data_IF_920277421965
#
_entry.id   IF_920277421965
#
_cell.length_a   1.000
_cell.length_b   1.000
_cell.length_c   1.000
_cell.angle_alpha   90.00
_cell.angle_beta   90.00
_cell.angle_gamma   90.00
#
_symmetry.space_group_name_H-M   'P 1'
#
loop_
_entity.id
_entity.type
_entity.pdbx_description
1 polymer ?
#
# COMPACT_ATOMS: atom_id res chain seq x y z
N UNK A 1 67.48 37.04 -28.28
CA UNK A 1 66.95 36.21 -27.99
C UNK A 1 66.19 35.48 -26.52
N UNK A 2 64.78 36.12 -25.87
CA UNK A 2 64.14 35.00 -25.58
C UNK A 2 63.07 35.88 -24.97
N UNK A 3 62.12 35.00 -24.94
CA UNK A 3 60.75 35.62 -25.08
C UNK A 3 59.71 35.88 -23.91
N UNK A 4 59.50 36.87 -23.71
CA UNK A 4 58.31 37.11 -22.89
C UNK A 4 57.00 36.12 -23.12
N UNK A 5 56.29 35.29 -23.33
CA UNK A 5 55.08 34.93 -23.36
C UNK A 5 54.16 35.50 -21.93
N UNK A 6 53.14 36.40 -22.87
CA UNK A 6 52.34 36.84 -22.10
C UNK A 6 51.17 35.82 -22.18
N UNK A 7 51.16 35.71 -20.93
CA UNK A 7 49.76 34.54 -20.31
C UNK A 7 48.02 35.39 -20.72
N UNK A 8 47.57 35.14 -21.54
CA UNK A 8 46.60 36.13 -21.67
C UNK A 8 45.27 35.10 -20.51
N UNK A 9 44.72 35.71 -19.47
CA UNK A 9 43.81 35.31 -18.87
C UNK A 9 42.66 35.53 -19.74
N UNK A 10 41.95 35.06 -20.64
CA UNK A 10 40.87 34.61 -20.85
C UNK A 10 40.04 33.72 -19.65
N UNK A 11 39.29 34.47 -18.92
CA UNK A 11 38.23 33.45 -18.80
C UNK A 11 36.97 33.60 -19.17
N UNK A 12 37.13 31.89 -19.75
CA UNK A 12 35.92 31.60 -20.33
C UNK A 12 34.77 31.36 -19.10
N UNK A 13 33.94 32.25 -19.19
CA UNK A 13 32.89 32.12 -18.54
C UNK A 13 31.94 31.34 -19.27
N UNK A 14 31.87 29.84 -18.67
CA UNK A 14 31.13 29.13 -18.87
C UNK A 14 29.87 29.62 -17.89
N UNK A 15 28.81 30.87 -18.48
CA UNK A 15 27.66 30.57 -18.25
C UNK A 15 26.62 28.63 -18.03
N UNK A 16 26.49 28.93 -16.84
CA UNK A 16 25.46 27.32 -16.71
C UNK A 16 24.34 27.33 -17.17
N UNK A 17 24.19 26.18 -18.37
CA UNK A 17 23.39 25.87 -19.45
C UNK A 17 22.04 25.25 -17.85
N UNK A 18 21.89 25.81 -17.21
CA UNK A 18 20.66 25.67 -16.11
C UNK A 18 19.76 26.43 -16.32
N UNK A 19 18.65 25.92 -16.59
CA UNK A 19 17.02 27.25 -16.39
C UNK A 19 17.26 28.25 -15.49
N UNK A 20 18.07 28.08 -14.72
CA UNK A 20 18.48 29.14 -13.46
C UNK A 20 19.87 30.17 -13.51
N UNK A 21 20.83 29.61 -14.65
CA UNK A 21 21.73 30.15 -14.65
C UNK A 21 21.81 31.51 -14.76
N UNK A 22 21.50 32.03 -15.17
CA UNK A 22 21.67 33.39 -15.82
C UNK A 22 21.85 34.71 -14.76
N UNK A 23 21.62 34.57 -13.37
CA UNK A 23 22.07 35.43 -12.37
C UNK A 23 23.30 34.66 -11.22
N UNK A 24 23.71 33.54 -11.85
CA UNK A 24 25.38 33.24 -11.32
C UNK A 24 26.26 33.32 -12.05
N UNK A 25 27.50 34.38 -11.38
CA UNK A 25 28.71 34.15 -11.90
C UNK A 25 29.77 33.37 -11.51
N UNK A 26 29.49 32.06 -11.04
CA UNK A 26 29.94 30.81 -10.98
C UNK A 26 29.44 29.69 -11.25
N UNK A 27 30.28 28.48 -11.71
CA UNK A 27 29.53 27.23 -11.66
C UNK A 27 28.88 26.87 -10.20
N UNK A 28 27.91 26.07 -9.93
CA UNK A 28 28.10 25.39 -8.86
C UNK A 28 28.82 24.22 -8.67
N UNK A 29 29.27 23.86 -7.11
CA UNK A 29 29.79 23.12 -6.71
C UNK A 29 29.07 21.49 -6.61
N UNK A 30 30.27 20.34 -7.15
CA UNK A 30 30.09 19.35 -7.33
C UNK A 30 28.96 18.68 -6.27
N UNK A 31 29.50 18.93 -5.62
CA UNK A 31 29.12 18.16 -3.90
C UNK A 31 27.59 18.45 -3.96
N UNK A 32 27.49 20.27 -3.95
CA UNK A 32 25.84 20.73 -4.30
C UNK A 32 25.10 20.27 -5.32
N UNK A 33 25.34 20.04 -6.36
CA UNK A 33 25.17 19.08 -7.52
C UNK A 33 24.38 17.71 -7.15
N UNK A 34 25.46 17.34 -6.44
CA UNK A 34 25.37 15.46 -6.13
C UNK A 34 24.27 15.50 -4.94
N UNK A 35 24.38 16.31 -4.04
CA UNK A 35 23.32 16.68 -3.08
C UNK A 35 22.21 17.55 -3.69
N UNK A 36 21.68 18.10 -4.13
CA UNK A 36 20.47 18.56 -4.74
C UNK A 36 19.84 17.89 -6.35
N UNK A 37 20.36 17.15 -6.60
CA UNK A 37 19.82 16.25 -7.71
C UNK A 37 18.60 15.60 -6.96
N UNK A 38 17.90 15.69 -8.00
CA UNK A 38 16.60 14.76 -8.04
C UNK A 38 16.29 13.49 -8.78
N UNK A 39 16.55 13.70 -9.92
CA UNK A 39 17.08 12.74 -10.96
C UNK A 39 16.99 11.43 -10.71
N UNK A 40 17.45 10.82 -9.99
CA UNK A 40 17.80 9.68 -9.16
C UNK A 40 16.36 8.77 -8.58
N UNK A 41 15.47 9.96 -8.27
CA UNK A 41 14.26 9.18 -7.56
C UNK A 41 13.18 9.71 -8.29
N UNK A 42 13.24 11.55 -9.31
CA UNK A 42 11.96 11.69 -9.75
C UNK A 42 12.15 11.36 -11.42
N UNK A 43 12.99 10.64 -11.81
CA UNK A 43 12.31 9.90 -13.11
C UNK A 43 11.29 9.13 -13.62
N UNK A 44 11.01 8.87 -12.13
CA UNK A 44 9.59 8.17 -12.33
C UNK A 44 8.06 9.08 -12.90
N UNK A 45 8.58 10.30 -12.91
CA UNK A 45 7.72 11.27 -13.16
C UNK A 45 7.54 11.60 -14.97
N UNK A 46 8.37 10.66 -15.36
CA UNK A 46 8.25 11.26 -16.96
C UNK A 46 7.72 10.84 -17.44
N UNK A 47 6.73 10.02 -17.75
CA UNK A 47 5.62 9.76 -18.08
C UNK A 47 4.36 10.99 -18.01
N UNK A 48 4.23 11.30 -17.16
CA UNK A 48 3.38 12.09 -16.61
C UNK A 48 3.83 13.54 -16.66
N UNK A 49 4.81 13.90 -16.43
CA UNK A 49 5.83 15.35 -17.18
C UNK A 49 5.60 15.38 -18.73
N UNK A 50 5.54 14.65 -19.23
CA UNK A 50 5.41 14.70 -20.71
C UNK A 50 3.79 14.70 -21.14
N UNK A 51 2.86 13.83 -20.16
CA UNK A 51 1.57 14.23 -20.43
C UNK A 51 1.14 15.36 -20.30
N UNK A 52 1.36 15.70 -19.12
CA UNK A 52 1.30 17.46 -18.37
C UNK A 52 1.81 18.63 -19.26
N UNK A 53 2.67 18.19 -20.23
CA UNK A 53 3.46 18.85 -21.14
C UNK A 53 2.96 19.39 -22.29
N UNK A 54 2.29 18.23 -23.10
CA UNK A 54 1.23 17.79 -24.38
C UNK A 54 0.60 18.84 -23.86
N UNK A 55 -0.64 18.80 -22.58
CA UNK A 55 -1.67 19.44 -22.37
C UNK A 55 -1.39 20.73 -22.43
N UNK A 56 -0.52 20.87 -21.44
CA UNK A 56 -0.05 22.55 -21.35
C UNK A 56 0.50 23.39 -22.88
N UNK A 57 1.30 22.17 -23.55
CA UNK A 57 1.31 22.81 -25.24
C UNK A 57 0.18 23.23 -26.28
N UNK A 58 -0.69 22.05 -26.16
CA UNK A 58 -2.56 22.00 -26.82
C UNK A 58 -3.00 23.97 -26.05
N UNK A 59 -2.67 24.54 -24.47
CA UNK A 59 -3.30 25.05 -23.97
C UNK A 59 -2.79 26.51 -24.45
N UNK A 60 -1.67 26.42 -24.77
CA UNK A 60 -0.70 27.75 -25.19
C UNK A 60 -0.89 27.49 -26.20
N UNK A 61 -1.58 26.40 -27.77
CA UNK A 61 -1.95 27.19 -28.86
C UNK A 61 -3.17 27.67 -28.63
N UNK A 62 -4.32 27.06 -27.94
CA UNK A 62 -5.26 27.19 -27.64
C UNK A 62 -5.22 29.25 -27.24
N UNK A 63 -4.90 29.61 -26.98
CA UNK A 63 -4.51 30.93 -26.49
C UNK A 63 -3.50 31.95 -27.13
N UNK A 64 -3.17 31.07 -28.41
CA UNK A 64 -2.43 31.64 -29.66
C UNK A 64 -1.04 31.92 -29.12
N UNK A 65 -0.47 31.50 -28.41
CA UNK A 65 0.97 31.94 -27.70
C UNK A 65 1.51 30.75 -28.93
N UNK A 66 1.30 29.65 -28.92
CA UNK A 66 1.89 28.53 -29.99
C UNK A 66 1.15 28.53 -31.61
N UNK A 67 1.85 28.83 -32.05
CA UNK A 67 1.37 28.36 -33.75
C UNK A 67 1.23 26.82 -33.86
N UNK A 68 0.23 26.42 -34.75
CA UNK A 68 0.07 24.64 -34.99
C UNK A 68 1.46 24.24 -35.15
N UNK A 69 2.38 24.83 -35.78
CA UNK A 69 4.00 24.17 -36.44
C UNK A 69 4.34 23.94 -35.16
N UNK A 70 4.42 24.59 -33.97
CA UNK A 70 4.79 24.94 -32.84
C UNK A 70 4.81 24.21 -31.90
N UNK A 71 3.07 23.88 -31.87
CA UNK A 71 2.53 22.31 -31.08
C UNK A 71 2.75 21.23 -31.70
N UNK A 72 2.60 21.45 -33.24
CA UNK A 72 2.87 19.93 -34.10
C UNK A 72 4.64 19.43 -33.46
N UNK A 73 5.24 20.22 -33.90
CA UNK A 73 6.68 20.11 -33.36
C UNK A 73 6.88 19.55 -32.08
N UNK A 74 6.23 20.52 -31.16
CA UNK A 74 6.38 20.20 -29.47
C UNK A 74 5.89 18.73 -29.39
N UNK A 75 4.74 18.13 -29.97
CA UNK A 75 4.25 16.95 -29.70
C UNK A 75 4.80 15.66 -30.30
N UNK A 76 5.88 15.80 -31.32
CA UNK A 76 6.54 14.98 -32.02
C UNK A 76 7.59 14.30 -31.12
N UNK A 77 8.63 15.88 -30.85
CA UNK A 77 9.26 15.71 -30.09
C UNK A 77 9.62 15.13 -28.16
N UNK A 78 8.22 15.61 -27.70
CA UNK A 78 8.01 14.55 -26.63
C UNK A 78 7.66 13.38 -26.60
N UNK A 79 7.05 12.94 -27.65
CA UNK A 79 6.67 11.53 -27.94
C UNK A 79 8.01 10.51 -28.39
N UNK A 80 8.47 11.16 -29.56
CA UNK A 80 10.08 10.19 -29.18
C UNK A 80 11.11 10.54 -28.34
N UNK A 81 10.94 11.82 -26.94
CA UNK A 81 11.80 11.38 -26.16
C UNK A 81 11.23 10.17 -24.81
N UNK A 82 9.31 10.24 -24.96
CA UNK A 82 9.16 9.04 -24.27
C UNK A 82 9.85 7.87 -24.57
N UNK A 83 9.60 7.80 -25.81
CA UNK A 83 10.23 6.58 -26.49
C UNK A 83 11.91 5.82 -26.09
N UNK A 84 12.62 7.46 -26.46
CA UNK A 84 14.18 6.80 -26.15
C UNK A 84 14.22 6.84 -24.65
N UNK A 85 13.06 7.44 -23.86
CA UNK A 85 13.45 7.10 -22.11
C UNK A 85 12.94 5.58 -22.02
N UNK A 86 12.31 5.09 -22.55
CA UNK A 86 11.09 3.66 -22.38
C UNK A 86 12.10 2.59 -22.99
N UNK A 87 13.47 2.73 -23.72
CA UNK A 87 14.00 2.01 -24.70
C UNK A 87 15.51 1.81 -23.74
N UNK A 88 16.11 3.73 -22.82
CA UNK A 88 17.34 3.37 -22.36
C UNK A 88 16.87 3.50 -20.82
N UNK A 89 15.99 3.45 -20.45
CA UNK A 89 15.19 3.39 -18.78
C UNK A 89 16.09 4.38 -17.92
N UNK A 90 16.68 4.14 -16.91
CA UNK A 90 17.30 5.46 -16.12
C UNK A 90 18.85 5.68 -16.65
N UNK A 91 19.34 4.79 -17.26
CA UNK A 91 20.70 5.39 -18.37
C UNK A 91 20.30 6.53 -19.44
N UNK A 92 19.26 6.83 -19.59
CA UNK A 92 18.85 8.44 -20.36
C UNK A 92 19.27 9.33 -19.64
N UNK A 93 19.24 9.35 -18.36
CA UNK A 93 18.84 10.83 -17.72
C UNK A 93 20.46 10.68 -17.45
N UNK A 94 20.39 12.52 -17.30
CA UNK A 94 22.27 12.78 -17.22
C UNK A 94 21.73 13.68 -15.57
N UNK A 95 22.36 12.76 -14.97
CA UNK A 95 22.55 13.64 -13.32
C UNK A 95 22.85 15.36 -13.53
N UNK A 96 23.96 15.51 -13.69
CA UNK A 96 24.46 17.09 -14.06
C UNK A 96 22.77 17.66 -14.19
N UNK A 97 21.68 17.33 -15.02
CA UNK A 97 20.46 17.86 -15.08
C UNK A 97 19.65 17.53 -13.86
N UNK A 98 19.77 18.11 -12.96
CA UNK A 98 19.26 18.17 -11.41
C UNK A 98 18.00 17.25 -11.52
N UNK A 99 16.89 17.48 -12.71
CA UNK A 99 15.73 16.68 -12.48
C UNK A 99 15.47 16.58 -13.70
N UNK A 100 14.16 15.54 -13.65
CA UNK A 100 13.82 14.57 -14.65
C UNK A 100 13.46 16.05 -15.72
N UNK A 101 12.46 16.88 -15.26
CA UNK A 101 12.25 18.18 -15.69
C UNK A 101 13.34 19.16 -17.07
N UNK A 102 14.33 19.04 -16.72
CA UNK A 102 15.69 19.67 -16.92
C UNK A 102 16.15 18.40 -17.84
N UNK A 103 15.90 17.26 -17.84
CA UNK A 103 16.54 16.40 -18.59
C UNK A 103 15.35 16.67 -19.94
N UNK A 104 14.24 16.15 -19.61
CA UNK A 104 13.20 16.38 -21.14
C UNK A 104 12.86 17.90 -21.71
N UNK A 105 13.16 18.87 -20.90
CA UNK A 105 13.39 20.16 -21.43
C UNK A 105 14.44 20.41 -22.26
N UNK A 106 15.58 20.17 -21.90
CA UNK A 106 17.35 20.06 -22.53
C UNK A 106 16.70 19.47 -23.69
N UNK A 107 16.39 17.91 -23.57
CA UNK A 107 16.23 16.95 -25.20
C UNK A 107 15.43 17.82 -25.87
N UNK A 108 14.10 18.07 -25.44
CA UNK A 108 13.39 18.74 -26.32
C UNK A 108 13.34 19.77 -27.33
N UNK A 109 14.43 20.76 -26.28
CA UNK A 109 15.12 22.09 -27.40
C UNK A 109 16.17 21.12 -28.09
N UNK A 110 16.81 20.66 -27.72
CA UNK A 110 18.15 20.23 -28.62
C UNK A 110 17.18 19.73 -30.49
N UNK A 111 15.98 19.08 -30.09
CA UNK A 111 15.01 18.25 -31.27
C UNK A 111 14.54 19.07 -32.00
N UNK A 112 13.69 20.28 -31.58
CA UNK A 112 12.98 21.31 -32.33
C UNK A 112 13.44 22.52 -31.83
N UNK A 113 14.56 22.87 -31.69
CA UNK A 113 14.81 24.46 -31.39
C UNK A 113 13.70 25.40 -30.14
N UNK A 114 13.97 26.64 -30.85
CA UNK A 114 12.99 27.32 -30.04
C UNK A 114 11.55 27.23 -30.24
N UNK A 115 11.01 26.19 -30.62
CA UNK A 115 9.49 25.95 -30.14
C UNK A 115 9.71 25.11 -29.03
N UNK A 116 10.55 24.44 -28.50
CA UNK A 116 10.91 23.45 -27.31
C UNK A 116 11.22 24.69 -26.19
N UNK A 117 11.82 25.99 -26.31
CA UNK A 117 11.84 26.72 -25.47
C UNK A 117 10.85 27.62 -25.05
N UNK A 118 9.54 27.44 -25.89
CA UNK A 118 8.39 28.07 -25.64
C UNK A 118 7.56 27.18 -25.14
N UNK A 119 8.17 26.23 -24.34
CA UNK A 119 6.65 25.16 -23.74
C UNK A 119 6.52 25.64 -22.31
N UNK A 120 7.39 26.26 -21.73
CA UNK A 120 7.80 26.44 -20.39
C UNK A 120 6.87 27.92 -19.76
N UNK A 121 6.45 28.56 -21.01
CA UNK A 121 5.83 29.87 -20.92
C UNK A 121 4.74 29.54 -19.89
N UNK A 122 4.30 30.81 -19.25
CA UNK A 122 3.66 30.48 -17.77
C UNK A 122 3.31 29.57 -16.99
N UNK A 123 4.36 29.03 -17.27
CA UNK A 123 4.60 27.99 -16.15
C UNK A 123 5.94 27.94 -15.16
N UNK A 124 5.72 26.88 -14.06
CA UNK A 124 6.85 27.04 -13.34
C UNK A 124 7.18 25.73 -12.73
N UNK A 125 8.29 25.44 -12.66
CA UNK A 125 8.81 23.59 -11.81
C UNK A 125 7.53 23.93 -10.27
N UNK A 126 7.60 24.76 -9.79
CA UNK A 126 6.88 24.61 -8.59
C UNK A 126 5.07 23.83 -8.65
N UNK A 127 4.11 24.42 -9.85
CA UNK A 127 3.19 23.88 -10.42
C UNK A 127 3.14 22.38 -10.95
N UNK A 128 4.14 22.60 -12.11
CA UNK A 128 4.47 21.38 -12.79
C UNK A 128 4.67 20.00 -11.68
N UNK A 129 5.64 20.35 -10.53
CA UNK A 129 5.71 19.05 -10.24
C UNK A 129 4.95 18.57 -9.07
N UNK A 130 4.34 19.33 -8.56
CA UNK A 130 2.40 18.92 -8.55
C UNK A 130 1.24 18.72 -8.98
N UNK A 131 1.79 19.04 -9.87
CA UNK A 131 0.32 18.48 -11.62
C UNK A 131 1.25 17.02 -11.46
N UNK A 132 2.37 16.59 -11.58
CA UNK A 132 3.02 15.53 -12.22
C UNK A 132 2.70 14.99 -10.82
N UNK A 133 3.46 14.95 -9.22
CA UNK A 133 2.70 13.85 -8.57
C UNK A 133 1.18 13.44 -7.83
N UNK A 134 0.54 14.77 -8.58
CA UNK A 134 -0.78 13.92 -8.29
C UNK A 134 -1.25 13.40 -9.52
N UNK A 135 -0.64 13.57 -10.57
CA UNK A 135 -0.94 12.42 -12.14
C UNK A 135 -0.47 11.60 -11.57
N UNK A 136 0.82 10.72 -10.69
CA UNK A 136 1.41 9.82 -10.36
C UNK A 136 0.31 9.13 -9.40
N UNK A 137 0.00 9.89 -7.92
CA UNK A 137 -0.44 9.48 -7.37
C UNK A 137 -2.08 8.71 -8.03
N UNK A 138 -2.65 9.55 -8.83
CA UNK A 138 -3.96 8.83 -9.30
C UNK A 138 -3.59 7.29 -10.31
N UNK A 139 -2.52 7.08 -11.19
CA UNK A 139 -1.82 5.99 -11.44
C UNK A 139 -1.87 5.02 -10.33
N UNK A 140 -0.65 5.68 -9.10
CA UNK A 140 -0.67 4.45 -8.03
C UNK A 140 -2.08 3.90 -7.30
N UNK A 141 -2.79 4.73 -6.79
CA UNK A 141 -4.35 4.52 -6.43
C UNK A 141 -5.05 3.59 -6.57
N UNK A 142 -4.48 3.36 -8.44
CA UNK A 142 -5.64 2.79 -9.15
C UNK A 142 -5.32 0.95 -9.31
N UNK A 143 -3.89 1.07 -9.56
CA UNK A 143 -2.71 0.04 -9.47
C UNK A 143 -2.67 -0.50 -8.26
N UNK A 144 -2.59 0.58 -6.75
CA UNK A 144 -3.17 -0.32 -5.92
C UNK A 144 -4.16 -0.75 -5.25
N UNK A 145 -5.51 0.04 -6.07
CA UNK A 145 -6.57 -0.71 -5.45
C UNK A 145 -6.96 -1.60 -6.41
N UNK A 146 -6.39 -1.96 -7.71
CA UNK A 146 -6.29 -3.18 -9.06
C UNK A 146 -5.53 -4.34 -7.89
N UNK A 147 -4.29 -4.04 -6.97
CA UNK A 147 -3.85 -5.51 -6.34
C UNK A 147 -4.27 -5.40 -5.73
N UNK A 148 -4.81 -4.59 -4.77
CA UNK A 148 -5.33 -5.19 -3.15
C UNK A 148 -6.64 -5.81 -3.51
N UNK A 149 -7.41 -5.88 -4.81
CA UNK A 149 -8.80 -6.41 -4.86
C UNK A 149 -8.11 -7.63 -5.10
N UNK A 150 -7.31 -8.03 -5.89
CA UNK A 150 -6.41 -9.18 -6.69
C UNK A 150 -6.56 -10.01 -5.02
N UNK A 151 -5.64 -9.36 -4.31
CA UNK A 151 -5.12 -10.06 -3.42
C UNK A 151 -6.29 -10.62 -1.91
N UNK A 152 -7.90 -9.39 -2.14
CA UNK A 152 -8.57 -9.74 -1.38
C UNK A 152 -8.78 -11.22 -2.30
N UNK A 153 -9.50 -11.26 -3.49
CA UNK A 153 -9.74 -12.32 -4.70
C UNK A 153 -9.20 -13.61 -4.25
N UNK A 154 -7.95 -13.69 -3.76
CA UNK A 154 -7.08 -14.69 -3.49
C UNK A 154 -7.14 -15.28 -2.27
N UNK A 155 -7.48 -14.26 -1.56
CA UNK A 155 -7.85 -14.69 -0.14
C UNK A 155 -9.05 -15.34 0.16
N UNK A 156 -10.10 -14.78 -0.60
CA UNK A 156 -11.63 -15.53 -1.11
C UNK A 156 -11.66 -17.02 -1.82
N UNK A 157 -10.76 -17.08 -2.31
CA UNK A 157 -10.83 -18.24 -3.10
C UNK A 157 -9.42 -19.38 -2.36
N UNK A 158 -8.92 -18.72 -1.71
CA UNK A 158 -8.20 -19.62 -0.11
C UNK A 158 -9.26 -20.30 0.62
N UNK A 159 -9.93 -19.02 1.22
CA UNK A 159 -11.41 -19.35 2.17
C UNK A 159 -11.98 -20.95 1.20
N UNK A 160 -12.75 -20.33 -0.10
CA UNK A 160 -13.70 -21.16 -0.30
C UNK A 160 -13.09 -22.75 -0.83
N UNK A 161 -11.68 -22.88 -1.22
CA UNK A 161 -11.49 -24.46 -0.98
C UNK A 161 -10.87 -24.86 -0.02
N UNK A 162 -11.07 -24.77 1.43
CA UNK A 162 -11.15 -24.81 2.70
C UNK A 162 -12.27 -23.90 3.68
N UNK A 163 -13.42 -23.79 3.05
CA UNK A 163 -14.57 -23.58 3.82
C UNK A 163 -14.84 -24.24 5.21
N UNK A 164 -14.52 -25.88 4.88
CA UNK A 164 -15.21 -26.61 5.70
C UNK A 164 -13.97 -27.22 7.03
N UNK A 165 -12.53 -26.06 6.77
CA UNK A 165 -11.69 -26.49 7.53
C UNK A 165 -11.66 -25.92 9.00
N UNK A 166 -11.41 -26.52 10.19
CA UNK A 166 -12.11 -25.88 11.67
C UNK A 166 -10.74 -25.35 12.04
N UNK A 167 -10.69 -24.14 12.76
CA UNK A 167 -9.49 -24.13 13.38
C UNK A 167 -9.57 -23.38 14.68
N UNK A 168 -9.10 -23.63 15.58
CA UNK A 168 -8.95 -22.97 17.12
C UNK A 168 -9.07 -21.60 16.80
N UNK A 169 -9.67 -20.42 16.88
CA UNK A 169 -9.63 -19.08 16.80
C UNK A 169 -9.44 -18.84 18.43
N UNK A 170 -8.06 -17.87 18.16
CA UNK A 170 -7.04 -17.78 18.93
C UNK A 170 -7.47 -16.17 19.81
N UNK A 171 -7.15 -16.05 20.91
CA UNK A 171 -7.38 -14.68 21.66
C UNK A 171 -6.08 -14.75 22.90
N UNK A 172 -5.02 -13.94 22.71
CA UNK A 172 -4.03 -13.73 24.25
C UNK A 172 -3.22 -14.94 23.08
N UNK A 173 -2.81 -15.70 22.34
CA UNK A 173 -2.65 -16.82 21.32
C UNK A 173 -2.76 -18.47 22.65
N UNK A 174 -3.77 -18.13 22.99
CA UNK A 174 -4.70 -19.03 23.51
C UNK A 174 -5.93 -20.17 22.97
N UNK A 175 -6.44 -20.78 22.69
CA UNK A 175 -7.09 -21.54 22.16
C UNK A 175 -8.93 -20.62 22.93
N UNK A 176 -9.64 -20.32 21.73
CA UNK A 176 -10.68 -19.58 22.47
C UNK A 176 -12.28 -20.45 22.19
N UNK A 177 -12.65 -20.30 20.77
CA UNK A 177 -13.91 -20.87 19.79
C UNK A 177 -13.23 -21.73 18.90
N UNK A 178 -13.80 -22.77 18.77
CA UNK A 178 -13.67 -23.32 16.92
C UNK A 178 -14.38 -22.45 16.03
N UNK A 179 -13.66 -22.05 14.95
CA UNK A 179 -13.81 -21.51 13.46
C UNK A 179 -13.88 -22.17 12.50
N UNK A 180 -15.21 -21.74 11.71
CA UNK A 180 -13.87 -21.58 10.26
C UNK A 180 -12.98 -21.17 9.82
N UNK A 181 -12.14 -22.12 8.82
CA UNK A 181 -10.90 -21.18 8.40
C UNK A 181 -11.17 -19.99 7.48
N UNK A 182 -12.00 -20.60 6.79
CA UNK A 182 -12.37 -19.52 6.06
C UNK A 182 -13.22 -18.57 6.66
N UNK A 183 -13.89 -18.24 7.48
CA UNK A 183 -14.47 -17.38 8.21
C UNK A 183 -13.04 -16.16 8.98
N UNK A 184 -12.14 -17.25 9.55
CA UNK A 184 -10.64 -16.28 9.75
C UNK A 184 -10.24 -15.87 8.75
N UNK A 185 -9.88 -15.76 7.48
CA UNK A 185 -9.60 -15.49 6.41
C UNK A 185 -10.44 -14.45 5.53
N UNK A 186 -11.44 -14.73 6.05
CA UNK A 186 -12.36 -13.21 5.43
C UNK A 186 -12.12 -12.28 6.44
N UNK A 187 -11.99 -12.42 7.78
CA UNK A 187 -11.81 -11.34 8.24
C UNK A 187 -10.72 -10.32 7.88
N UNK A 188 -10.24 -10.93 7.11
CA UNK A 188 -8.41 -10.21 6.47
C UNK A 188 -8.67 -9.51 4.98
N UNK A 189 -10.23 -10.40 4.67
CA UNK A 189 -10.80 -9.66 3.14
C UNK A 189 -11.44 -8.12 3.89
N UNK A 190 -11.99 -8.28 4.62
CA UNK A 190 -12.58 -6.48 5.51
C UNK A 190 -11.49 -6.14 6.05
N UNK A 191 -10.53 -6.17 6.18
CA UNK A 191 -9.29 -5.00 6.44
C UNK A 191 -9.07 -4.06 5.28
N UNK A 192 -9.06 -5.55 4.12
CA UNK A 192 -8.14 -4.76 2.86
C UNK A 192 -9.52 -3.94 2.07
N UNK A 193 -10.38 -4.65 2.02
CA UNK A 193 -11.59 -3.38 1.34
C UNK A 193 -11.70 -2.38 2.04
N UNK A 194 -11.58 -2.41 3.45
CA UNK A 194 -11.40 -0.52 4.25
C UNK A 194 -10.26 0.41 3.92
N UNK A 195 -9.04 -0.42 3.66
CA UNK A 195 -7.71 0.30 2.97
C UNK A 195 -8.50 0.42 1.30
N UNK A 196 -9.11 0.11 1.05
CA UNK A 196 -9.48 -0.24 -0.58
C UNK A 196 -10.46 1.49 -0.54
N UNK A 197 -11.03 1.15 0.39
CA UNK A 197 -11.87 2.23 0.49
C UNK A 197 -11.41 3.87 0.83
N UNK A 198 -10.54 3.69 1.91
CA UNK A 198 -9.35 4.84 1.70
C UNK A 198 -8.69 5.28 0.66
N UNK A 199 -8.53 4.89 -0.25
CA UNK A 199 -7.65 4.80 -0.70
C UNK A 199 -8.33 5.59 -1.88
N UNK A 200 -9.92 5.24 -2.33
CA UNK A 200 -10.87 5.50 -3.55
C UNK A 200 -10.74 6.97 -2.46
N UNK A 201 -11.13 7.17 -1.32
CA UNK A 201 -11.59 8.62 -1.04
C UNK A 201 -10.46 9.05 -1.04
N UNK A 202 -9.03 8.75 -1.10
CA UNK A 202 -7.88 10.01 -0.83
C UNK A 202 -7.97 10.13 -2.47
N UNK A 203 -8.35 9.20 -3.09
CA UNK A 203 -8.30 9.96 -4.76
C UNK A 203 -8.84 11.08 -5.33
N UNK A 204 -10.04 11.59 -4.47
CA UNK A 204 -10.98 12.44 -4.88
C UNK A 204 -10.01 13.92 -4.64
N UNK A 205 -9.29 13.68 -3.39
CA UNK A 205 -8.70 14.97 -3.15
C UNK A 205 -7.18 14.73 -3.76
N UNK A 206 -6.58 14.28 -4.22
CA UNK A 206 -5.72 14.01 -5.17
C UNK A 206 -6.06 14.48 -6.53
N UNK A 207 -7.08 14.66 -6.76
CA UNK A 207 -7.79 14.88 -8.23
C UNK A 207 -7.78 16.11 -8.05
N UNK A 208 -7.07 16.97 -8.01
CA UNK A 208 -7.52 18.51 -8.25
C UNK A 208 -6.15 18.80 -8.85
N UNK A 209 -6.95 19.69 -10.01
CA UNK A 209 -5.48 20.36 -11.08
C UNK A 209 -4.75 21.61 -10.82
N UNK A 210 -3.77 21.77 -9.99
CA UNK A 210 -2.79 22.38 -9.91
C UNK A 210 -1.79 23.71 -11.11
N UNK A 211 -2.12 23.71 -12.18
CA UNK A 211 -1.27 23.62 -13.24
C UNK A 211 -1.80 25.21 -13.38
N UNK A 212 -0.71 26.53 -13.57
CA UNK A 212 -1.28 27.27 -13.76
C UNK A 212 -1.01 28.16 -12.50
N UNK A 213 -1.22 28.05 -11.30
CA UNK A 213 -0.17 28.50 -10.27
C UNK A 213 0.70 29.32 -10.09
N UNK A 214 1.65 28.94 -11.71
CA UNK A 214 3.16 29.36 -11.49
C UNK A 214 4.04 29.59 -10.51
N UNK A 215 4.73 30.21 -9.83
CA UNK A 215 5.84 29.91 -8.81
C UNK A 215 4.69 29.67 -7.38
N UNK A 216 3.91 30.88 -7.03
CA UNK A 216 3.19 31.03 -6.17
C UNK A 216 2.11 31.98 -6.41
N UNK A 217 1.96 32.80 -7.25
CA UNK A 217 1.00 33.49 -7.24
C UNK A 217 -0.13 33.55 -8.44
N UNK A 218 -0.17 32.72 -9.29
CA UNK A 218 -0.51 32.32 -10.49
C UNK A 218 0.53 33.08 -11.46
N UNK A 219 -0.29 32.45 -12.66
CA UNK A 219 0.19 32.91 -14.11
C UNK A 219 -0.33 34.19 -14.51
N UNK A 220 1.27 35.56 -14.78
CA UNK A 220 0.30 36.49 -15.50
C UNK A 220 -0.10 36.67 -17.03
N UNK A 221 -0.41 35.10 -17.43
CA UNK A 221 -0.72 35.26 -18.65
C UNK A 221 -2.16 35.05 -18.79
N UNK A 222 -2.76 34.71 -19.76
CA UNK A 222 -4.32 34.50 -19.85
C UNK A 222 -4.62 33.19 -20.01
N UNK A 223 -4.44 31.89 -19.31
CA UNK A 223 -3.93 30.92 -19.25
C UNK A 223 -5.60 30.02 -19.30
N UNK A 224 -5.84 29.49 -20.20
CA UNK A 224 -7.10 28.56 -19.88
C UNK A 224 -6.80 27.37 -18.86
N UNK A 225 -6.87 27.52 -17.51
CA UNK A 225 -6.79 26.48 -16.44
C UNK A 225 -7.79 25.26 -16.73
N UNK A 226 -9.17 25.47 -16.91
CA UNK A 226 -10.40 24.72 -17.30
C UNK A 226 -10.18 23.92 -18.35
N UNK A 227 -9.20 24.31 -19.64
CA UNK A 227 -9.32 23.39 -20.73
C UNK A 227 -7.98 22.51 -20.36
N UNK A 228 -6.62 22.88 -19.59
CA UNK A 228 -5.87 22.00 -19.31
C UNK A 228 -6.69 20.92 -18.11
N UNK A 229 -7.43 21.35 -17.58
CA UNK A 229 -8.07 20.40 -16.08
C UNK A 229 -9.28 19.09 -16.94
N UNK A 230 -9.85 19.58 -17.89
CA UNK A 230 -10.47 18.59 -19.21
C UNK A 230 -9.45 17.74 -19.86
N UNK A 231 -8.43 18.21 -20.11
CA UNK A 231 -7.81 17.66 -21.17
C UNK A 231 -6.88 16.22 -20.66
N UNK A 232 -6.60 16.93 -18.87
CA UNK A 232 -6.15 15.66 -17.90
C UNK A 232 -6.84 14.89 -17.66
N UNK A 233 -7.89 15.34 -17.46
CA UNK A 233 -9.19 14.19 -16.82
C UNK A 233 -9.07 14.55 -15.02
N UNK A 234 -8.60 15.89 -14.71
CA UNK A 234 -9.19 16.60 -13.55
C UNK A 234 -10.51 16.51 -13.14
N UNK A 235 -11.10 16.44 -11.97
CA UNK A 235 -12.45 16.46 -11.89
C UNK A 235 -13.03 18.11 -11.08
N UNK A 236 -11.63 18.74 -10.70
CA UNK A 236 -11.33 20.20 -10.59
C UNK A 236 -10.16 21.14 -10.64
N UNK A 237 -10.63 22.23 -10.77
CA UNK A 237 -9.05 23.03 -10.30
C UNK A 237 -8.59 23.33 -8.32
N UNK A 238 -7.79 23.87 -8.24
CA UNK A 238 -7.26 24.30 -7.13
C UNK A 238 -7.56 25.56 -7.13
N UNK A 239 -7.67 26.38 -5.72
CA UNK A 239 -8.76 27.68 -5.81
C UNK A 239 -7.63 28.67 -5.30
N UNK A 240 -6.51 28.05 -4.60
CA UNK A 240 -5.50 28.90 -4.37
C UNK A 240 -4.22 29.11 -4.58
N UNK A 241 -3.21 29.65 -5.42
CA UNK A 241 -1.82 29.41 -6.35
C UNK A 241 -0.70 29.03 -4.88
N UNK A 242 -0.71 29.89 -4.06
CA UNK A 242 -0.29 29.45 -2.94
C UNK A 242 -0.02 28.55 -2.43
N UNK A 243 -1.59 27.92 -2.20
CA UNK A 243 -1.91 26.91 -1.67
C UNK A 243 -1.48 25.46 -2.62
N UNK A 244 -1.83 25.27 -4.29
CA UNK A 244 -1.61 24.49 -4.96
C UNK A 244 -0.32 24.15 -5.06
N UNK A 245 0.73 25.27 -4.64
CA UNK A 245 1.83 24.74 -5.11
C UNK A 245 2.71 24.52 -3.79
N UNK A 246 2.59 24.68 -2.85
CA UNK A 246 2.79 24.19 -1.30
C UNK A 246 2.03 23.01 -0.49
N UNK A 247 1.20 22.39 -1.46
CA UNK A 247 0.74 21.43 -0.62
C UNK A 247 1.13 19.91 -1.07
N UNK A 248 1.14 19.40 -0.03
CA UNK A 248 1.86 18.21 0.21
C UNK A 248 0.66 16.88 0.89
N UNK A 249 -0.45 17.78 1.15
CA UNK A 249 -1.55 16.59 2.55
C UNK A 249 -1.62 15.40 1.46
N UNK A 250 -2.23 15.99 0.21
CA UNK A 250 -2.41 14.38 -0.92
C UNK A 250 -1.48 12.86 -0.97
N UNK A 251 -0.03 13.90 -0.46
CA UNK A 251 1.05 12.38 -0.58
C UNK A 251 1.23 12.13 0.74
N UNK A 252 0.94 13.20 2.39
CA UNK A 252 0.58 12.35 3.16
C UNK A 252 -0.39 11.65 3.69
N UNK A 253 -1.51 11.80 2.88
CA UNK A 253 -2.68 10.90 2.95
C UNK A 253 -2.43 9.61 2.34
N UNK A 254 -2.07 9.69 1.47
CA UNK A 254 -1.16 8.46 0.64
C UNK A 254 -0.82 7.77 1.48
N UNK A 255 0.25 8.31 1.97
CA UNK A 255 1.43 7.46 2.36
C UNK A 255 0.69 6.53 4.08
N UNK A 256 -0.41 7.72 4.59
CA UNK A 256 -1.20 6.88 5.81
C UNK A 256 -1.49 5.77 5.28
N UNK A 257 -2.55 5.84 3.92
CA UNK A 257 -3.10 4.91 3.33
C UNK A 257 -1.88 3.45 3.57
N UNK A 258 -1.10 3.62 3.01
CA UNK A 258 0.08 2.35 2.62
C UNK A 258 0.61 2.07 4.02
N UNK A 259 0.36 3.07 5.37
CA UNK A 259 1.45 2.33 6.59
C UNK A 259 0.04 1.60 7.32
N UNK A 260 -1.30 2.19 6.78
CA UNK A 260 -2.34 1.44 7.44
C UNK A 260 -2.65 0.15 6.71
N UNK A 261 -2.48 -0.68 5.55
CA UNK A 261 -2.37 -1.69 4.62
C UNK A 261 -1.00 -2.48 5.35
N UNK A 262 -0.12 -2.07 5.27
CA UNK A 262 1.18 -2.62 6.05
C UNK A 262 0.82 -2.71 6.88
N UNK A 263 0.27 -2.57 7.75
CA UNK A 263 0.09 -3.23 9.24
C UNK A 263 -1.42 -3.94 9.34
N UNK A 264 -2.11 -3.88 8.30
CA UNK A 264 -3.14 -5.31 8.18
C UNK A 264 -2.51 -6.54 7.59
N UNK A 265 -1.36 -5.94 6.36
CA UNK A 265 -0.26 -7.44 6.05
C UNK A 265 0.74 -7.68 6.94
N UNK A 266 1.12 -6.75 7.82
CA UNK A 266 1.94 -7.59 8.87
C UNK A 266 0.96 -8.11 10.12
N UNK A 267 -0.24 -8.23 10.47
CA UNK A 267 -0.48 -9.05 11.13
C UNK A 267 -0.89 -10.09 10.31
N UNK A 268 -1.50 -10.55 9.36
CA UNK A 268 -1.29 -11.64 8.34
C UNK A 268 -0.13 -12.18 8.40
N UNK A 269 0.84 -11.77 8.28
CA UNK A 269 2.02 -12.58 8.24
C UNK A 269 2.39 -13.46 9.62
N UNK A 270 2.46 -12.47 10.83
CA UNK A 270 2.67 -12.94 11.73
C UNK A 270 1.57 -14.14 12.13
N UNK A 271 0.50 -14.37 11.29
CA UNK A 271 -0.22 -15.49 12.37
C UNK A 271 0.22 -16.63 11.14
N UNK A 272 0.48 -16.48 9.72
CA UNK A 272 1.08 -17.59 8.76
C UNK A 272 2.23 -17.78 9.18
N UNK A 273 3.28 -16.78 10.05
CA UNK A 273 4.69 -17.33 10.43
C UNK A 273 4.39 -18.43 11.79
N UNK A 274 3.44 -18.07 12.63
CA UNK A 274 3.16 -19.24 13.62
C UNK A 274 2.80 -20.65 13.09
N UNK A 275 1.75 -20.18 12.34
CA UNK A 275 0.69 -21.21 11.52
C UNK A 275 2.25 -22.39 10.67
N UNK A 276 2.97 -22.16 9.87
CA UNK A 276 3.81 -22.55 9.48
C UNK A 276 4.74 -23.48 9.85
N UNK A 277 5.09 -22.91 11.17
CA UNK A 277 6.34 -23.22 12.05
C UNK A 277 5.64 -24.73 12.95
N UNK A 278 6.57 -25.17 13.61
CA UNK A 278 6.86 -26.76 13.48
C UNK A 278 5.81 -27.03 14.75
N UNK A 279 5.72 -26.59 15.36
CA UNK A 279 5.05 -26.84 16.54
C UNK A 279 3.16 -26.74 16.03
N UNK A 280 3.13 -25.81 15.15
CA UNK A 280 1.63 -25.97 14.76
C UNK A 280 1.41 -26.54 13.20
N UNK A 281 2.28 -26.10 12.46
CA UNK A 281 2.11 -26.65 11.27
C UNK A 281 0.67 -26.69 10.79
N UNK A 282 0.07 -25.79 10.74
CA UNK A 282 -1.65 -25.94 9.94
C UNK A 282 -1.53 -25.27 8.78
N UNK A 283 -0.18 -24.91 8.39
CA UNK A 283 -0.07 -24.54 7.07
C UNK A 283 1.44 -25.13 6.43
N UNK A 284 1.54 -25.29 4.92
CA UNK A 284 2.45 -25.58 4.18
C UNK A 284 2.66 -24.74 3.29
N UNK A 285 3.38 -23.58 3.00
CA UNK A 285 3.85 -22.90 2.56
C UNK A 285 4.59 -23.22 1.53
N UNK A 286 4.52 -22.94 0.18
CA UNK A 286 5.36 -23.46 -1.25
C UNK A 286 6.87 -22.81 -0.83
N UNK A 287 7.35 -23.88 -1.96
CA UNK A 287 9.00 -23.44 -1.85
C UNK A 287 9.35 -22.14 -2.74
N UNK A 288 8.38 -21.75 -3.80
CA UNK A 288 8.76 -20.48 -4.01
C UNK A 288 8.80 -19.12 -3.69
N UNK A 289 8.39 -19.11 -1.94
CA UNK A 289 7.93 -17.90 -1.68
C UNK A 289 8.55 -18.02 -0.07
N UNK A 290 9.77 -19.55 0.14
CA UNK A 290 10.57 -19.99 1.65
C UNK A 290 12.15 -19.91 0.54
N UNK A 291 12.58 -20.07 1.87
CA UNK A 291 14.26 -20.43 1.63
C UNK A 291 14.37 -21.74 2.69
N UNK A 292 14.99 -22.36 1.97
CA UNK A 292 16.24 -23.63 3.40
C UNK A 292 17.01 -22.79 3.87
N UNK A 293 17.82 -23.80 4.45
CA UNK A 293 18.99 -23.97 5.28
C UNK A 293 20.06 -24.79 4.52
N UNK A 294 21.30 -24.14 4.88
CA UNK A 294 22.33 -24.96 4.25
C UNK A 294 22.99 -26.00 5.09
N UNK A 295 22.61 -25.64 6.02
CA UNK A 295 23.38 -26.79 7.03
C UNK A 295 22.05 -27.64 7.95
N UNK A 296 20.21 -26.99 7.90
CA UNK A 296 19.42 -27.86 8.21
C UNK A 296 18.28 -28.54 6.68
N UNK A 297 18.37 -29.29 6.25
CA UNK A 297 17.78 -29.68 4.81
C UNK A 297 16.10 -30.03 5.34
N UNK A 298 15.59 -30.00 6.60
CA UNK A 298 14.15 -30.08 7.19
C UNK A 298 13.37 -28.82 7.12
N UNK A 299 14.75 -27.80 7.65
CA UNK A 299 14.04 -25.80 7.88
C UNK A 299 13.57 -25.02 6.66
N UNK A 300 12.14 -25.02 6.53
CA UNK A 300 12.05 -24.35 5.46
C UNK A 300 11.40 -22.57 6.24
N UNK A 301 11.63 -21.80 5.79
CA UNK A 301 11.88 -20.74 6.41
C UNK A 301 10.90 -19.71 5.32
N UNK A 302 9.91 -18.78 6.64
CA UNK A 302 8.78 -18.14 6.38
C UNK A 302 9.58 -16.67 5.68
N UNK A 303 10.48 -16.51 4.58
CA UNK A 303 11.35 -15.27 4.88
C UNK A 303 10.11 -14.42 4.09
N UNK A 304 9.53 -14.48 3.22
CA UNK A 304 8.63 -13.97 2.09
C UNK A 304 7.34 -12.75 3.36
N UNK A 305 7.21 -14.05 3.59
CA UNK A 305 6.04 -13.15 5.39
C UNK A 305 7.06 -12.71 6.21
N UNK A 306 8.19 -13.06 6.92
CA UNK A 306 9.03 -12.14 7.42
C UNK A 306 9.48 -10.76 6.69
N UNK A 307 9.59 -10.75 5.83
CA UNK A 307 9.76 -9.36 5.05
C UNK A 307 8.69 -8.84 4.47
N UNK A 308 7.92 -8.96 4.59
CA UNK A 308 6.56 -7.96 4.42
C UNK A 308 6.02 -7.44 5.65
N UNK A 309 6.38 -8.31 6.67
CA UNK A 309 6.11 -8.05 7.85
C UNK A 309 6.97 -6.93 8.50
N UNK A 310 8.56 -6.64 8.30
CA UNK A 310 9.16 -6.14 8.42
C UNK A 310 9.32 -4.56 7.53
N UNK A 311 8.57 -4.74 6.02
CA UNK A 311 8.45 -3.47 5.42
C UNK A 311 7.41 -2.33 6.46
N UNK A 312 6.50 -2.67 7.28
CA UNK A 312 6.07 -1.87 8.39
C UNK A 312 6.70 -0.71 8.93
N UNK A 313 7.90 -1.87 9.24
CA UNK A 313 8.77 -0.34 10.27
C UNK A 313 9.41 0.86 9.22
N UNK A 314 10.13 0.47 7.72
CA UNK A 314 9.96 1.10 6.72
C UNK A 314 9.50 2.62 6.51
N UNK A 315 7.78 1.87 5.96
CA UNK A 315 6.56 2.75 5.26
C UNK A 315 6.02 3.58 6.48
N UNK A 316 6.20 2.97 8.13
CA UNK A 316 5.91 4.21 8.93
C UNK A 316 6.97 5.00 9.49
N UNK A 317 7.79 4.48 8.95
CA UNK A 317 9.30 5.70 9.08
C UNK A 317 9.56 6.52 8.14
N UNK A 318 8.67 6.31 6.92
CA UNK A 318 8.58 7.19 5.52
C UNK A 318 7.75 8.45 6.06
N UNK A 319 6.68 7.86 6.62
CA UNK A 319 5.36 9.14 6.84
C UNK A 319 5.84 9.80 8.30
N UNK A 320 6.19 9.37 9.11
CA UNK A 320 6.75 10.18 9.91
C UNK A 320 8.18 11.27 9.27
N UNK A 321 8.95 11.04 8.78
CA UNK A 321 9.36 11.72 7.70
C UNK A 321 8.97 12.30 7.20
N UNK A 322 8.11 12.40 6.29
CA UNK A 322 7.25 13.40 5.81
C UNK A 322 6.34 14.06 6.70
N UNK A 323 5.83 13.95 7.63
CA UNK A 323 5.10 14.72 8.93
C UNK A 323 6.10 15.52 9.66
N UNK A 324 7.50 15.40 9.76
CA UNK A 324 8.52 15.82 9.85
C UNK A 324 8.93 17.07 9.00
N UNK A 325 8.86 16.51 7.73
CA UNK A 325 9.71 17.58 6.53
C UNK A 325 8.54 18.87 6.46
N UNK A 326 7.30 18.79 6.50
CA UNK A 326 6.34 19.56 6.49
C UNK A 326 5.94 20.41 7.53
N UNK A 327 6.35 20.05 9.25
CA UNK A 327 6.25 20.47 10.05
C UNK A 327 7.00 22.37 9.85
N UNK A 328 5.84 23.16 10.31
CA UNK A 328 6.45 24.60 10.26
C UNK A 328 7.28 25.09 8.49
N UNK A 329 6.84 24.56 8.39
CA UNK A 329 7.75 24.94 6.37
C UNK A 329 6.93 26.62 6.23
N UNK A 330 7.47 27.39 6.52
CA UNK A 330 6.54 28.66 5.77
C UNK A 330 6.16 28.52 4.12
N UNK A 331 4.82 28.96 4.34
CA UNK A 331 4.48 29.37 2.56
C UNK A 331 5.62 30.24 2.00
N UNK A 332 5.89 30.11 0.70
CA UNK A 332 5.00 28.89 0.05
C UNK A 332 5.53 27.87 -0.34
N UNK A 333 6.62 27.51 -1.65
CA UNK A 333 7.30 26.30 -2.04
C UNK A 333 8.79 26.48 -1.41
N UNK A 334 8.86 25.62 -0.88
CA UNK A 334 10.37 24.92 -0.04
C UNK A 334 11.01 24.40 -0.43
N UNK A 335 12.08 24.16 -0.82
CA UNK A 335 13.21 22.85 -1.40
C UNK A 335 13.50 21.69 -1.26
N UNK A 336 12.56 21.98 0.35
CA UNK A 336 12.85 20.54 1.16
C UNK A 336 11.75 19.46 0.82
N UNK A 337 10.39 20.20 0.02
CA UNK A 337 9.63 19.81 -0.18
C UNK A 337 10.13 18.46 -1.54
N UNK A 338 11.43 18.76 -2.13
CA UNK A 338 11.92 17.71 -2.87
C UNK A 338 12.34 16.67 -2.03
N UNK A 339 12.53 16.09 -0.76
CA UNK A 339 12.50 14.60 -0.51
C UNK A 339 11.11 14.06 -0.42
N UNK A 340 9.98 14.47 -0.58
CA UNK A 340 8.92 13.75 -0.81
C UNK A 340 8.73 12.49 -1.45
N UNK A 341 9.64 12.61 -2.70
CA UNK A 341 9.33 11.74 -3.43
C UNK A 341 10.15 10.60 -3.53
N UNK A 342 11.23 10.74 -2.98
CA UNK A 342 12.18 9.62 -2.41
C UNK A 342 11.65 8.63 -1.61
N UNK A 343 10.76 9.64 -0.65
CA UNK A 343 10.59 8.30 0.36
C UNK A 343 8.72 7.47 -0.30
N UNK A 344 7.97 8.53 -0.93
CA UNK A 344 6.47 8.12 -1.61
C UNK A 344 6.51 6.78 -2.50
N UNK A 345 8.38 7.36 -3.50
CA UNK A 345 8.08 5.85 -4.62
C UNK A 345 9.05 4.49 -3.77
N UNK A 346 9.70 4.42 -2.75
CA UNK A 346 10.31 3.75 -2.28
C UNK A 346 9.47 3.00 -1.53
N UNK A 347 8.18 3.54 -0.87
CA UNK A 347 6.74 3.13 -0.08
C UNK A 347 5.61 2.35 -1.31
N UNK A 348 6.10 3.28 -2.02
CA UNK A 348 5.12 2.83 -3.41
C UNK A 348 5.72 1.36 -3.61
N UNK A 349 6.73 1.70 -4.12
CA UNK A 349 7.14 -0.15 -4.86
C UNK A 349 7.08 -1.19 -3.79
N UNK A 350 7.76 -0.89 -2.43
CA UNK A 350 7.91 -1.86 -1.50
C UNK A 350 6.39 -2.53 -1.25
N UNK A 351 5.16 -1.95 -1.09
CA UNK A 351 4.08 -1.99 -0.78
C UNK A 351 3.35 -2.92 -1.81
N UNK A 352 3.63 -2.30 -3.31
CA UNK A 352 3.30 -2.90 -4.10
C UNK A 352 3.87 -4.68 -4.47
N UNK A 353 5.53 -4.97 -3.87
CA UNK A 353 5.52 -5.86 -4.31
C UNK A 353 5.32 -6.71 -3.13
N UNK A 354 5.57 -6.16 -1.94
CA UNK A 354 4.96 -6.95 -0.84
C UNK A 354 3.18 -7.96 -1.01
N UNK A 355 2.53 -7.16 -1.93
CA UNK A 355 0.93 -7.37 -2.59
C UNK A 355 0.97 -8.71 -3.40
N UNK A 356 2.19 -8.63 -4.23
CA UNK A 356 2.55 -9.04 -5.20
C UNK A 356 2.84 -10.72 -4.39
N UNK A 357 3.98 -10.68 -3.89
CA UNK A 357 4.39 -11.52 -2.98
C UNK A 357 3.53 -12.74 -2.36
N UNK A 358 2.29 -11.86 -0.98
CA UNK A 358 1.72 -12.82 -0.67
C UNK A 358 0.29 -13.19 -1.56
N UNK A 359 0.28 -12.18 -1.95
CA UNK A 359 -0.69 -12.94 -3.43
C UNK A 359 -0.22 -14.51 -3.38
N UNK A 360 0.91 -14.23 -3.96
CA UNK A 360 1.67 -15.29 -4.97
C UNK A 360 1.67 -16.63 -3.72
N UNK A 361 2.00 -16.66 -2.56
CA UNK A 361 1.66 -16.96 -1.07
C UNK A 361 0.68 -17.74 -1.11
N UNK A 362 -0.05 -16.80 -0.56
CA UNK A 362 -2.00 -17.38 -0.32
C UNK A 362 -2.17 -18.65 -1.40
N UNK A 363 -2.08 -17.73 -2.89
CA UNK A 363 -2.66 -18.83 -3.55
C UNK A 363 -1.99 -20.41 -3.66
N UNK A 364 -0.71 -20.44 -3.15
CA UNK A 364 0.39 -21.64 -3.72
C UNK A 364 0.07 -22.59 -2.37
N UNK A 365 -0.55 -21.52 -0.85
CA UNK A 365 -0.36 -22.50 0.25
C UNK A 365 -0.70 -23.44 0.74
N UNK A 366 -0.66 -24.69 1.26
CA UNK A 366 -1.51 -25.90 1.69
C UNK A 366 -2.06 -25.94 3.27
N UNK A 367 -3.43 -26.22 3.43
CA UNK A 367 -3.71 -25.91 4.78
C UNK A 367 -3.61 -28.04 5.40
N UNK A 368 -3.07 -27.87 6.57
CA UNK A 368 -3.14 -29.52 6.73
C UNK A 368 -4.56 -29.49 7.96
N UNK A 369 -5.21 -29.92 7.35
CA UNK A 369 -6.99 -29.79 7.70
C UNK A 369 -7.37 -30.94 9.03
N UNK A 370 -6.01 -31.99 9.35
CA UNK A 370 -5.77 -32.99 10.50
C UNK A 370 -5.36 -32.40 11.65
N UNK A 371 -4.16 -31.76 11.53
CA UNK A 371 -4.01 -30.67 12.50
C UNK A 371 -4.67 -29.51 12.81
N UNK A 372 -5.21 -28.97 12.05
CA UNK A 372 -5.74 -27.88 12.60
C UNK A 372 -7.27 -28.62 13.15
N UNK A 373 -7.69 -29.41 12.96
CA UNK A 373 -8.94 -30.38 13.40
C UNK A 373 -8.48 -30.76 15.20
N UNK A 374 -7.25 -31.64 14.78
CA UNK A 374 -6.58 -31.88 16.59
C UNK A 374 -6.34 -30.64 17.26
N UNK A 375 -5.82 -29.69 17.04
CA UNK A 375 -5.73 -28.56 17.53
C UNK A 375 -7.19 -27.61 18.48
N UNK A 376 -8.48 -28.14 17.72
CA UNK A 376 -9.54 -27.21 18.21
C UNK A 376 -10.11 -28.44 19.24
N UNK A 377 -9.72 -29.83 19.18
CA UNK A 377 -10.04 -30.47 19.85
C UNK A 377 -9.17 -30.67 21.27
N UNK A 378 -8.08 -29.77 21.34
CA UNK A 378 -7.01 -29.63 22.90
C UNK A 378 -7.45 -28.37 23.41
N UNK A 379 -7.65 -28.26 24.04
CA UNK A 379 -8.29 -26.74 25.39
C UNK A 379 -9.56 -26.71 25.68
N UNK A 380 -10.20 -27.35 25.23
CA UNK A 380 -12.17 -27.11 26.08
C UNK A 380 -12.19 -25.97 25.31
N UNK A 381 -12.49 -25.78 24.28
CA UNK A 381 -12.88 -24.70 23.19
C UNK A 381 -14.26 -24.60 22.46
N UNK A 382 -15.05 -25.54 23.39
CA UNK A 382 -16.63 -25.83 23.60
C UNK A 382 -17.20 -25.33 25.10
N UNK A 383 -16.51 -24.89 26.12
CA UNK A 383 -16.32 -24.70 27.15
C UNK A 383 -17.66 -23.22 27.35
N UNK A 384 -17.48 -22.48 26.70
CA UNK A 384 -18.61 -21.38 26.25
C UNK A 384 -19.95 -21.58 25.64
N UNK A 385 -19.84 -22.59 25.48
CA UNK A 385 -21.17 -23.56 24.74
C UNK A 385 -21.73 -24.23 26.21
N UNK A 386 -21.00 -25.05 26.78
CA UNK A 386 -21.75 -25.19 28.26
C UNK A 386 -21.82 -24.42 28.80
N UNK A 387 -21.36 -23.15 28.79
CA UNK A 387 -22.27 -22.07 29.73
C UNK A 387 -23.41 -21.62 28.76
N UNK A 388 -23.52 -21.65 28.30
CA UNK A 388 -24.81 -21.40 27.12
C UNK A 388 -26.10 -22.69 27.17
N UNK A 389 -25.53 -23.82 27.17
CA UNK A 389 -26.70 -24.79 27.75
C UNK A 389 -27.07 -24.60 28.87
N UNK A 390 -26.30 -24.51 30.01
CA UNK A 390 -26.68 -23.98 31.00
C UNK A 390 -27.29 -22.99 31.06
N UNK A 391 -27.28 -21.78 30.40
CA UNK A 391 -28.45 -20.47 30.47
C UNK A 391 -29.24 -20.88 29.27
N UNK A 392 -29.52 -21.61 28.45
CA UNK A 392 -30.73 -21.97 28.04
C UNK A 392 -31.44 -23.08 28.98
N UNK A 393 -30.86 -23.26 30.06
CA UNK A 393 -31.77 -24.10 30.92
C UNK A 393 -32.07 -23.89 31.91
N UNK A 394 -31.83 -22.39 31.83
CA UNK A 394 -32.45 -20.87 32.98
C UNK A 394 -31.44 -20.72 34.14
N UNK A 395 -30.34 -21.41 34.05
CA UNK A 395 -29.16 -20.75 35.02
C UNK A 395 -28.61 -19.30 34.20
N UNK A 396 -27.93 -18.12 35.28
CA UNK A 396 -27.52 -17.33 35.35
C UNK A 396 -26.45 -17.06 34.64
N UNK A 397 -25.56 -16.50 33.73
CA UNK A 397 -24.61 -16.87 33.00
C UNK A 397 -23.47 -16.45 33.63
N UNK A 398 -23.15 -15.75 34.80
CA UNK A 398 -21.82 -15.76 35.95
C UNK A 398 -21.87 -17.37 36.78
N UNK A 399 -23.29 -17.83 37.15
CA UNK A 399 -23.21 -19.30 37.58
C UNK A 399 -22.94 -20.65 36.79
N UNK A 400 -23.08 -20.52 35.36
CA UNK A 400 -22.90 -21.44 34.50
C UNK A 400 -21.66 -21.61 34.69
N UNK A 401 -20.78 -19.68 34.13
CA UNK A 401 -19.19 -20.04 33.94
C UNK A 401 -18.83 -20.42 35.10
N UNK A 402 -19.27 -20.00 36.65
CA UNK A 402 -18.32 -21.04 37.57
C UNK A 402 -18.71 -22.23 37.72
N UNK A 403 -19.84 -23.21 37.44
CA UNK A 403 -19.97 -24.71 37.49
C UNK A 403 -18.80 -25.08 36.05
N UNK A 404 -19.34 -24.42 34.85
CA UNK A 404 -18.09 -25.16 33.84
C UNK A 404 -16.76 -25.11 34.24
N UNK A 405 -16.57 -23.67 34.93
CA UNK A 405 -15.22 -23.47 35.23
C UNK A 405 -14.49 -24.67 36.02
N UNK A 406 -15.65 -25.24 36.90
CA UNK A 406 -14.95 -26.48 38.05
C UNK A 406 -15.02 -27.82 37.17
N UNK A 407 -15.79 -27.83 36.53
CA UNK A 407 -16.29 -29.40 35.59
C UNK A 407 -14.59 -29.12 34.52
N UNK A 408 -13.97 -27.97 34.21
CA UNK A 408 -12.78 -27.92 33.40
C UNK A 408 -12.15 -28.19 34.43
N UNK A 409 -11.94 -27.58 35.77
CA UNK A 409 -10.58 -27.85 36.80
C UNK A 409 -10.82 -29.70 36.57
N UNK A 410 -11.56 -30.32 36.83
CA UNK A 410 -11.84 -31.31 36.91
C UNK A 410 -11.31 -31.91 35.80
N UNK A 411 -11.32 -32.17 34.74
CA UNK A 411 -10.67 -32.17 33.55
C UNK A 411 -9.32 -32.13 33.32
N UNK A 412 -8.79 -30.94 33.73
CA UNK A 412 -7.49 -30.59 33.72
C UNK A 412 -6.70 -31.65 34.69
N UNK A 413 -7.10 -31.64 35.92
CA UNK A 413 -6.62 -32.85 37.12
C UNK A 413 -6.43 -33.59 36.69
N UNK A 414 -7.74 -34.23 36.28
CA UNK A 414 -7.62 -35.77 35.47
C UNK A 414 -6.84 -36.20 34.39
N UNK A 415 -6.71 -35.04 33.49
CA UNK A 415 -6.29 -35.03 32.03
C UNK A 415 -7.00 -35.91 31.47
N UNK A 416 -8.52 -35.41 30.84
CA UNK A 416 -9.58 -36.07 30.27
C UNK A 416 -10.30 -34.81 29.67
N UNK A 417 -11.32 -35.26 28.76
CA UNK A 417 -12.04 -34.34 27.91
C UNK A 417 -13.55 -34.45 28.83
N UNK A 418 -14.87 -33.45 28.62
CA UNK A 418 -15.34 -33.21 29.04
C UNK A 418 -16.51 -34.88 28.90
N UNK A 419 -15.93 -34.98 27.83
CA UNK A 419 -16.74 -36.39 26.98
C UNK A 419 -16.60 -37.43 27.64
N UNK A 420 -15.33 -37.89 28.31
CA UNK A 420 -14.61 -38.98 29.33
C UNK A 420 -15.82 -38.70 30.52
N UNK A 421 -16.13 -37.72 31.29
CA UNK A 421 -16.89 -37.65 32.21
C UNK A 421 -18.29 -38.60 31.99
N UNK A 422 -18.80 -39.28 33.18
CA UNK A 422 -20.31 -39.12 33.07
C UNK A 422 -21.15 -38.64 33.07
N UNK A 423 -22.28 -38.67 32.78
CA UNK A 423 -23.47 -37.79 33.47
C UNK A 423 -23.82 -37.27 34.43
N UNK A 424 -23.34 -38.46 35.40
CA UNK A 424 -23.99 -38.80 37.04
C UNK A 424 -22.84 -37.61 37.67
N UNK A 425 -21.38 -37.71 36.97
CA UNK A 425 -20.03 -36.50 37.44
C UNK A 425 -20.85 -35.36 37.36
N UNK A 426 -20.82 -35.19 35.91
CA UNK A 426 -21.68 -33.59 35.74
C UNK A 426 -22.50 -33.30 36.34
N UNK A 427 -23.60 -33.84 36.86
CA UNK A 427 -24.97 -33.65 37.47
C UNK A 427 -23.79 -33.93 39.05
N UNK A 428 -22.98 -33.98 39.44
CA UNK A 428 -22.67 -33.47 41.12
C UNK A 428 -22.17 -32.20 41.18
N UNK A 429 -21.99 -31.48 39.63
CA UNK A 429 -21.99 -30.36 39.89
C UNK A 429 -23.27 -28.89 39.15
N UNK A 430 -23.73 -29.64 38.74
CA UNK A 430 -25.51 -29.25 38.49
C UNK A 430 -26.35 -30.40 37.62
N UNK A 431 -27.52 -30.27 38.29
CA UNK A 431 -28.29 -31.06 38.24
C UNK A 431 -29.28 -30.47 36.57
N UNK A 432 -28.41 -29.46 36.05
CA UNK A 432 -29.46 -28.97 34.98
C UNK A 432 -28.61 -29.48 33.61
N UNK A 433 -27.81 -30.47 34.40
CA UNK A 433 -26.82 -31.10 32.68
C UNK A 433 -27.54 -32.71 32.31
N UNK A 434 -27.97 -32.84 31.66
CA UNK A 434 -28.71 -33.82 30.27
C UNK A 434 -27.65 -35.00 29.68
N UNK A 435 -28.33 -35.49 29.19
CA UNK A 435 -27.52 -36.76 28.21
C UNK A 435 -27.58 -36.16 26.75
N UNK A 436 -28.25 -34.88 26.07
CA UNK A 436 -28.25 -33.67 25.44
C UNK A 436 -27.31 -32.86 25.51
N UNK A 437 -26.28 -32.57 26.42
CA UNK A 437 -25.29 -31.93 26.64
C UNK A 437 -24.39 -32.49 25.40
N UNK A 438 -23.68 -33.80 25.13
CA UNK A 438 -22.97 -34.40 24.50
C UNK A 438 -23.04 -34.08 23.26
N UNK A 439 -24.44 -33.58 22.38
CA UNK A 439 -24.36 -33.27 21.39
C UNK A 439 -24.10 -32.14 21.46
N UNK A 440 -24.85 -31.52 22.45
CA UNK A 440 -24.62 -29.96 22.57
C UNK A 440 -23.03 -29.27 22.27
N UNK A 441 -22.27 -29.86 22.84
CA UNK A 441 -20.98 -29.41 23.04
C UNK A 441 -19.92 -29.39 21.98
N UNK A 442 -20.29 -30.44 21.06
CA UNK A 442 -19.65 -31.32 20.07
C UNK A 442 -19.23 -30.16 19.16
N UNK A 443 -17.83 -30.17 18.28
CA UNK A 443 -17.77 -28.84 17.70
C UNK A 443 -18.15 -28.51 16.26
N UNK A 444 -19.28 -29.68 15.61
CA UNK A 444 -20.38 -28.96 14.78
C UNK A 444 -21.70 -28.06 15.42
N UNK A 445 -21.99 -28.45 16.32
CA UNK A 445 -23.06 -27.65 16.93
C UNK A 445 -22.62 -26.49 17.78
N UNK A 446 -20.93 -26.17 18.40
CA UNK A 446 -20.51 -25.06 18.62
C UNK A 446 -20.78 -23.69 17.37
N UNK A 447 -20.38 -24.78 15.96
CA UNK A 447 -19.71 -23.62 15.04
C UNK A 447 -21.74 -23.14 14.45
N UNK A 448 -22.57 -24.32 14.68
CA UNK A 448 -23.96 -23.78 13.85
C UNK A 448 -24.35 -23.04 14.95
N UNK A 449 -24.12 -23.01 16.42
CA UNK A 449 -24.47 -21.90 17.53
C UNK A 449 -24.39 -20.74 16.91
N UNK A 450 -23.41 -19.99 16.13
CA UNK A 450 -23.11 -19.07 16.03
C UNK A 450 -23.74 -18.64 14.90
N UNK A 451 -24.99 -18.42 14.60
CA UNK A 451 -25.76 -18.07 13.26
C UNK A 451 -25.46 -17.15 13.10
N UNK A 452 -25.46 -15.48 13.48
CA UNK A 452 -25.51 -14.46 13.20
C UNK A 452 -25.03 -14.14 12.01
N UNK A 453 -25.49 -12.66 12.11
CA UNK A 453 -24.46 -12.49 10.48
C UNK A 453 -23.10 -11.71 11.07
N UNK A 454 -22.23 -12.31 10.44
CA UNK A 454 -21.04 -12.22 10.80
C UNK A 454 -20.40 -12.87 11.34
N UNK A 455 -21.11 -14.59 11.86
CA UNK A 455 -20.87 -15.46 12.67
C UNK A 455 -19.84 -16.24 11.96
N UNK A 456 -19.44 -16.89 12.66
CA UNK A 456 -18.60 -18.52 11.62
C UNK A 456 -19.42 -19.91 11.65
N UNK A 457 -20.82 -19.82 11.53
CA UNK A 457 -22.12 -20.65 11.44
C UNK A 457 -21.40 -20.98 9.91
N UNK A 458 -21.59 -22.49 9.12
CA UNK A 458 -21.45 -23.13 7.91
C UNK A 458 -22.36 -21.91 7.22
N UNK A 459 -23.67 -21.88 7.34
CA UNK A 459 -24.31 -21.21 6.33
C UNK A 459 -24.06 -19.66 6.30
N UNK A 460 -23.47 -18.86 7.31
CA UNK A 460 -23.44 -17.50 7.14
C UNK A 460 -22.06 -17.51 6.41
N UNK A 461 -21.29 -17.93 6.93
CA UNK A 461 -20.08 -18.33 5.90
C UNK A 461 -19.75 -18.46 4.31
N UNK A 462 -20.73 -20.09 3.68
CA UNK A 462 -21.62 -20.18 2.63
C UNK A 462 -21.84 -18.49 2.51
N UNK A 463 -23.09 -18.46 2.69
CA UNK A 463 -23.82 -16.97 1.98
C UNK A 463 -22.57 -15.78 1.80
N UNK A 464 -21.84 -15.62 2.68
CA UNK A 464 -20.71 -14.59 2.83
C UNK A 464 -19.59 -14.90 1.69
N UNK A 465 -19.20 -16.22 1.34
CA UNK A 465 -18.50 -16.55 0.45
C UNK A 465 -18.89 -16.09 -0.65
N UNK A 466 -20.29 -16.60 -0.73
CA UNK A 466 -21.26 -16.90 -2.65
C UNK A 466 -21.05 -15.32 -2.95
N UNK A 467 -21.54 -14.22 -1.52
CA UNK A 467 -21.67 -12.40 -1.94
C UNK A 467 -20.29 -12.08 -2.78
N UNK A 468 -19.12 -12.88 -1.65
CA UNK A 468 -17.72 -12.49 -2.48
C UNK A 468 -17.26 -12.91 -4.17
N UNK A 469 -17.63 -14.16 -4.44
CA UNK A 469 -17.26 -14.68 -5.62
C UNK A 469 -17.93 -14.16 -6.91
N UNK A 470 -19.48 -13.78 -6.15
CA UNK A 470 -19.90 -12.93 -7.20
C UNK A 470 -20.04 -11.59 -7.84
N UNK A 471 -19.24 -10.44 -7.04
CA UNK A 471 -18.74 -9.76 -6.66
C UNK A 471 -17.23 -9.33 -7.63
#
# INVERSE_FOLDING_TARGET
MDNKKKVSSETNKKTSDKAWGGRFSAPTDTCFEDFSESVSFDWHLYDVDIQGSLAHAEMLHHIGILNLKEKDDIFSGLEAIRLEIEKEGFAWFDASLEDVHMNIEKRLIQKIGSAGEKLHTGRSRNDQVVLDLRMKLKQFSTELTSMIKSLQKSLVLFADRNKEVIIPEMTHTQNAQPVLLAHHMLAYVEMLERDTQRIKDSYQRIDVMPLGSGACVGSGLPLDRSFVCEKLGFSRLTKNSVDAVSDRDFVVEFMTNLTLLSTHLSRFCEEWILWSSSPFSYIELSDAFCTGSSMMPQKKNADALELIRAQTAGVSGDLFSLFSLLKALPLTYNRDMQDDKRRLFQTYFRMLSALKILKGTIDSTKVNEDLCLKAVQKGFCYATDMSDYLVKQGMPFRESHHVVGEVIALCCERKCEVADLSLLELQDFSKLFKEDLYDYINIKSCLESKNLIGGTAPAQVHQELKRLLEN
#
